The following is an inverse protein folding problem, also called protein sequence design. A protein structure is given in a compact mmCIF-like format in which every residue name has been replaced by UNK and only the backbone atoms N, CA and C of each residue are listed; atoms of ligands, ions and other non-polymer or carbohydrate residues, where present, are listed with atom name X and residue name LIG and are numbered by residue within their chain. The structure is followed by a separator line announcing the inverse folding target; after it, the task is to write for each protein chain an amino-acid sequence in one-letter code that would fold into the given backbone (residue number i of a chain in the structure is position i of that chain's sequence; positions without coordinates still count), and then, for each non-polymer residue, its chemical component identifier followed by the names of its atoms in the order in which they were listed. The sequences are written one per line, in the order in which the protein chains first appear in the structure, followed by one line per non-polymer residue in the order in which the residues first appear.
data_IF_488300831504
#
_entry.id   IF_488300831504
#
_cell.length_a   1.000
_cell.length_b   1.000
_cell.length_c   1.000
_cell.angle_alpha   90.00
_cell.angle_beta   90.00
_cell.angle_gamma   90.00
#
_symmetry.space_group_name_H-M   'P 1'
#
loop_
_entity.id
_entity.type
_entity.pdbx_description
1 polymer ?
#
# COMPACT_ATOMS: atom_id res chain seq x y z
N UNK A 1 23.00 -15.09 -73.94
CA UNK A 1 22.08 -15.30 -73.60
C UNK A 1 20.97 -14.09 -73.06
N UNK A 2 19.95 -14.03 -73.57
CA UNK A 2 18.65 -13.01 -73.05
C UNK A 2 17.93 -13.71 -72.10
N UNK A 3 18.16 -11.97 -71.11
CA UNK A 3 16.74 -12.36 -70.26
C UNK A 3 16.59 -11.08 -69.77
N UNK A 4 15.44 -10.23 -70.12
CA UNK A 4 15.22 -8.60 -69.46
C UNK A 4 14.03 -9.62 -68.47
N UNK A 5 13.88 -8.75 -67.09
CA UNK A 5 12.61 -8.38 -66.88
C UNK A 5 12.56 -7.64 -65.57
N UNK A 6 11.86 -6.93 -65.96
CA UNK A 6 10.52 -5.95 -65.14
C UNK A 6 10.90 -5.22 -63.75
N UNK A 7 10.57 -4.01 -63.90
CA UNK A 7 10.21 -3.12 -62.70
C UNK A 7 8.69 -3.65 -62.01
N UNK A 8 9.40 -3.78 -60.64
CA UNK A 8 7.70 -3.98 -59.74
C UNK A 8 7.86 -2.99 -58.60
N UNK A 9 6.92 -1.82 -58.76
CA UNK A 9 6.45 -0.96 -57.93
C UNK A 9 5.73 -1.46 -57.19
N UNK A 10 5.02 -1.06 -56.01
CA UNK A 10 4.44 -1.26 -54.98
C UNK A 10 4.39 -2.62 -53.86
N UNK A 11 4.71 -3.07 -52.92
CA UNK A 11 3.49 -1.73 -51.84
C UNK A 11 4.22 -2.47 -50.18
N UNK A 12 3.44 -1.43 -49.23
CA UNK A 12 2.96 -1.93 -47.65
C UNK A 12 3.90 -1.71 -47.15
N UNK A 13 4.05 -1.31 -45.87
CA UNK A 13 3.44 -0.58 -45.01
C UNK A 13 3.89 0.18 -44.12
N UNK A 14 2.86 1.37 -43.83
CA UNK A 14 3.27 2.28 -42.74
C UNK A 14 2.95 1.91 -41.09
N UNK A 15 4.02 1.26 -40.55
CA UNK A 15 4.37 0.79 -39.26
C UNK A 15 4.70 1.99 -39.24
N UNK A 16 4.57 3.28 -38.52
CA UNK A 16 4.29 4.32 -37.34
C UNK A 16 4.17 3.98 -36.40
N UNK A 17 4.96 2.54 -35.72
CA UNK A 17 4.40 2.52 -33.99
C UNK A 17 4.48 3.59 -33.16
N UNK A 18 3.47 4.20 -33.25
CA UNK A 18 2.83 5.62 -31.97
C UNK A 18 2.91 4.45 -31.28
N UNK A 19 4.22 4.42 -29.96
CA UNK A 19 4.34 3.79 -28.64
C UNK A 19 3.98 5.09 -28.10
N UNK A 20 2.49 5.22 -27.66
CA UNK A 20 1.77 6.19 -27.09
C UNK A 20 2.36 5.65 -25.71
N UNK A 21 3.56 6.46 -25.04
CA UNK A 21 3.56 6.08 -23.59
C UNK A 21 2.94 6.72 -23.01
N UNK A 22 1.88 5.80 -22.56
CA UNK A 22 0.96 6.41 -21.44
C UNK A 22 1.78 6.46 -20.04
N UNK A 23 1.75 7.43 -19.63
CA UNK A 23 2.98 8.49 -18.63
C UNK A 23 2.05 7.66 -17.71
N UNK A 24 2.74 6.76 -17.31
CA UNK A 24 2.20 6.75 -16.00
C UNK A 24 2.11 7.71 -14.68
N UNK A 25 1.61 8.04 -14.24
CA UNK A 25 1.31 8.96 -12.83
C UNK A 25 1.86 7.92 -12.20
N UNK A 26 2.89 7.90 -11.21
CA UNK A 26 3.67 7.46 -10.55
C UNK A 26 3.03 8.55 -9.06
N UNK A 27 2.26 8.29 -8.75
CA UNK A 27 1.67 9.38 -7.61
C UNK A 27 2.69 8.53 -6.24
N UNK A 28 3.96 8.64 -5.96
CA UNK A 28 4.47 8.22 -4.50
C UNK A 28 3.61 8.42 -3.33
N UNK A 29 3.18 7.15 -2.90
CA UNK A 29 2.16 6.81 -1.37
C UNK A 29 3.59 7.19 -0.12
N UNK A 30 3.50 8.40 0.45
CA UNK A 30 4.19 8.29 1.53
C UNK A 30 3.80 7.53 2.93
N UNK A 31 4.53 6.71 3.54
CA UNK A 31 3.98 6.24 4.38
C UNK A 31 4.53 7.24 5.90
N UNK A 32 3.80 7.79 7.05
CA UNK A 32 4.77 7.60 8.63
C UNK A 32 3.79 7.04 9.50
N UNK A 33 4.34 5.96 10.33
CA UNK A 33 3.82 5.55 10.73
C UNK A 33 4.56 5.19 12.70
N UNK A 34 3.84 5.00 13.78
CA UNK A 34 4.40 4.89 14.75
C UNK A 34 3.84 3.39 15.38
N UNK A 35 4.99 2.73 16.14
CA UNK A 35 4.38 1.75 17.31
C UNK A 35 5.04 1.58 18.59
N UNK A 36 3.87 0.95 19.55
CA UNK A 36 4.43 0.86 20.66
C UNK A 36 4.15 -0.49 20.96
N UNK A 37 5.06 -1.31 21.90
CA UNK A 37 4.58 -2.38 22.40
C UNK A 37 4.85 -2.28 24.24
N UNK A 38 4.25 -2.65 25.26
CA UNK A 38 4.43 -3.13 26.15
C UNK A 38 3.87 -4.48 26.85
N UNK A 39 5.17 -4.69 27.57
CA UNK A 39 5.31 -5.81 28.43
C UNK A 39 4.67 -6.19 29.51
N UNK A 40 3.70 -4.78 29.77
CA UNK A 40 3.98 -5.11 31.64
C UNK A 40 2.89 -6.40 32.14
N UNK A 41 3.12 -6.74 33.13
CA UNK A 41 2.98 -8.44 33.52
C UNK A 41 1.45 -8.25 34.05
N UNK A 42 0.37 -7.36 33.81
CA UNK A 42 -0.93 -7.32 34.02
C UNK A 42 -1.65 -6.89 32.24
N UNK A 43 -1.09 -6.40 31.30
CA UNK A 43 -1.77 -6.02 30.16
C UNK A 43 -1.03 -5.88 29.48
N UNK A 44 -0.37 -7.45 28.55
CA UNK A 44 0.37 -6.93 27.01
C UNK A 44 0.14 -6.21 25.81
N UNK A 45 0.22 -5.24 25.73
CA UNK A 45 -0.46 -4.52 24.43
C UNK A 45 0.61 -3.85 23.45
N UNK A 46 -0.06 -4.25 22.64
CA UNK A 46 0.49 -3.96 21.60
C UNK A 46 -0.55 -2.67 20.74
N UNK A 47 0.39 -1.40 20.24
CA UNK A 47 -0.22 -0.22 19.62
C UNK A 47 0.41 0.10 18.59
N UNK A 48 -0.70 0.76 17.54
CA UNK A 48 -0.02 1.11 16.36
C UNK A 48 -0.58 1.95 15.34
N UNK A 49 -0.26 3.25 14.79
CA UNK A 49 -0.65 4.39 14.36
C UNK A 49 -0.29 4.30 13.11
N UNK A 50 -0.96 5.01 12.04
CA UNK A 50 -0.43 4.89 10.24
C UNK A 50 -1.01 5.78 9.53
N UNK A 51 -0.37 6.96 8.75
CA UNK A 51 -0.59 7.81 8.06
C UNK A 51 -0.15 7.72 6.65
N UNK A 52 -1.07 7.56 5.60
CA UNK A 52 -0.47 7.39 4.17
C UNK A 52 -0.78 8.66 3.50
N UNK A 53 0.45 9.07 2.70
CA UNK A 53 0.02 10.37 1.55
C UNK A 53 0.25 9.98 0.38
N UNK A 54 -0.54 10.69 -0.78
CA UNK A 54 -0.42 10.69 -1.86
C UNK A 54 -0.79 9.43 -2.60
N UNK A 55 -2.12 8.94 -2.02
CA UNK A 55 -3.06 8.03 -2.27
C UNK A 55 -4.31 9.00 -3.62
N UNK A 56 -4.33 8.05 -4.35
CA UNK A 56 -5.93 8.82 -5.68
C UNK A 56 -6.99 9.44 -4.22
N UNK A 57 -7.21 10.41 -4.40
CA UNK A 57 -8.37 10.76 -3.85
C UNK A 57 -9.96 9.85 -4.04
N UNK A 58 -10.46 9.61 -2.96
CA UNK A 58 -11.70 8.36 -3.28
C UNK A 58 -11.33 7.11 -3.61
N UNK A 59 -10.16 6.93 -3.62
CA UNK A 59 -10.05 5.28 -3.83
C UNK A 59 -9.99 4.74 -2.53
N UNK A 60 -10.62 3.23 -2.74
CA UNK A 60 -10.71 2.40 -1.40
C UNK A 60 -9.26 1.97 -1.24
N UNK A 61 -8.82 2.06 0.34
CA UNK A 61 -7.35 1.10 0.47
C UNK A 61 -7.70 0.57 1.90
N UNK A 62 -7.17 -0.80 1.37
CA UNK A 62 -6.75 -1.33 2.45
C UNK A 62 -5.70 -1.53 3.13
N UNK A 63 -5.25 -1.11 4.68
CA UNK A 63 -3.99 -1.24 5.31
C UNK A 63 -4.01 -2.14 6.53
N UNK A 64 -2.71 -2.82 6.08
CA UNK A 64 -2.35 -3.89 7.30
C UNK A 64 -1.58 -3.74 8.14
N UNK A 65 -1.30 -3.89 9.07
CA UNK A 65 0.09 -4.12 10.12
C UNK A 65 0.51 -5.19 10.22
N UNK A 66 1.76 -6.20 10.25
CA UNK A 66 2.20 -7.46 11.04
C UNK A 66 1.49 -7.68 12.53
N UNK A 67 0.96 -9.26 11.90
CA UNK A 67 0.17 -9.51 13.36
C UNK A 67 -1.53 -8.88 13.63
N UNK A 68 -2.03 -8.40 12.56
CA UNK A 68 -3.48 -8.14 12.22
C UNK A 68 -4.33 -9.13 11.43
N UNK A 69 -5.55 -9.92 12.03
CA UNK A 69 -5.99 -10.52 11.21
C UNK A 69 -6.98 -10.11 10.31
N UNK A 70 -6.66 -9.46 9.14
CA UNK A 70 -6.78 -8.96 8.09
C UNK A 70 -6.88 -7.16 7.61
N UNK A 71 -7.04 -7.06 6.74
CA UNK A 71 -7.05 -5.51 6.04
C UNK A 71 -7.74 -4.60 6.81
N UNK A 72 -7.34 -3.26 7.40
CA UNK A 72 -8.61 -2.42 7.39
C UNK A 72 -9.00 -1.84 6.14
N UNK A 73 -10.03 -1.28 5.85
CA UNK A 73 -10.61 -1.11 4.80
C UNK A 73 -10.57 0.86 4.96
N UNK A 74 -10.41 1.80 4.43
CA UNK A 74 -10.52 2.47 4.41
C UNK A 74 -10.44 3.72 3.15
N UNK A 75 -11.76 4.36 3.24
CA UNK A 75 -11.78 5.23 1.99
C UNK A 75 -10.39 6.37 2.30
N UNK A 76 -9.84 6.98 1.26
CA UNK A 76 -8.92 7.79 1.02
C UNK A 76 -9.64 9.07 0.79
N UNK A 77 -9.79 10.28 2.01
CA UNK A 77 -9.86 11.37 2.44
C UNK A 77 -8.88 12.33 1.46
N UNK A 78 -9.04 13.25 0.57
CA UNK A 78 -8.25 14.17 -0.26
C UNK A 78 -7.27 13.37 -0.38
N UNK A 79 -7.34 12.59 -0.74
CA UNK A 79 -5.59 11.31 -1.17
C UNK A 79 -4.97 11.23 0.13
N UNK A 80 -5.08 11.51 1.46
CA UNK A 80 -4.59 10.63 2.76
C UNK A 80 -5.79 9.62 3.03
N UNK A 81 -4.95 8.50 3.99
CA UNK A 81 -5.55 7.63 4.46
C UNK A 81 -4.65 7.49 5.71
N UNK A 82 -5.61 7.47 7.13
CA UNK A 82 -5.07 7.04 8.82
C UNK A 82 -6.30 6.06 9.11
N UNK A 83 -5.50 5.24 10.16
CA UNK A 83 -5.62 3.89 10.76
C UNK A 83 -4.68 3.86 11.62
N UNK A 84 -5.51 3.56 13.17
CA UNK A 84 -4.73 3.43 14.28
C UNK A 84 -5.24 1.75 14.70
N UNK A 85 -4.26 1.44 15.17
CA UNK A 85 -4.29 -0.39 15.74
C UNK A 85 -4.12 -0.46 17.32
N UNK A 86 -4.70 -1.62 17.61
CA UNK A 86 -4.92 -1.41 19.31
C UNK A 86 -5.35 -2.70 20.01
N UNK A 87 -4.62 -3.37 20.69
CA UNK A 87 -5.31 -4.83 21.21
C UNK A 87 -5.78 -4.85 22.38
N UNK A 88 -5.89 -3.40 23.01
CA UNK A 88 -6.64 -3.28 24.02
C UNK A 88 -8.62 -3.08 23.69
N UNK A 89 -9.09 -3.54 24.09
CA UNK A 89 -10.84 -4.05 23.78
C UNK A 89 -11.50 -2.21 23.84
N UNK A 90 -11.22 -1.56 24.67
CA UNK A 90 -11.47 0.15 24.92
C UNK A 90 -11.58 0.96 23.86
N UNK A 91 -10.06 0.75 23.15
CA UNK A 91 -9.33 1.43 22.04
C UNK A 91 -10.25 1.01 21.20
N UNK A 92 -10.37 -0.24 21.05
CA UNK A 92 -10.99 -1.17 19.79
C UNK A 92 -12.41 -0.62 19.70
N UNK A 93 -13.43 -0.65 20.86
CA UNK A 93 -14.85 -0.39 20.86
C UNK A 93 -15.01 1.10 20.52
N UNK A 94 -14.22 2.07 20.99
CA UNK A 94 -13.93 3.43 19.99
C UNK A 94 -13.45 3.70 18.94
N UNK A 95 -13.06 2.89 18.59
CA UNK A 95 -12.90 2.72 16.48
C UNK A 95 -11.57 2.41 16.21
N UNK A 96 -10.23 2.33 16.98
CA UNK A 96 -9.32 0.88 16.83
C UNK A 96 -9.47 -0.12 16.18
N UNK A 97 -8.78 -0.80 15.09
CA UNK A 97 -8.69 -1.81 14.53
C UNK A 97 -7.85 -2.75 15.06
N UNK A 98 -8.87 -3.80 15.67
CA UNK A 98 -7.75 -4.73 16.93
C UNK A 98 -6.98 -5.77 15.97
N UNK A 99 -5.86 -5.55 17.17
CA UNK A 99 -4.83 -6.39 16.76
C UNK A 99 -3.86 -7.33 17.53
N UNK A 100 -4.04 -8.22 17.50
CA UNK A 100 -3.75 -9.48 18.80
C UNK A 100 -2.17 -8.79 19.86
N UNK A 101 -2.60 -8.63 21.03
CA UNK A 101 -1.81 -8.98 22.11
C UNK A 101 -0.56 -9.32 21.99
N UNK A 102 0.78 -8.73 22.17
CA UNK A 102 2.18 -9.10 21.66
C UNK A 102 2.13 -9.31 20.02
N UNK A 103 1.53 -8.77 18.95
CA UNK A 103 1.91 -8.37 18.07
C UNK A 103 3.33 -7.89 17.50
N UNK A 104 3.75 -6.76 18.43
CA UNK A 104 4.77 -5.50 17.94
C UNK A 104 5.88 -6.11 18.97
N UNK A 105 5.87 -7.61 19.62
CA UNK A 105 7.16 -7.93 21.03
C UNK A 105 8.33 -7.84 19.83
N UNK A 106 8.19 -8.10 18.79
CA UNK A 106 9.39 -8.25 17.61
C UNK A 106 10.53 -7.10 17.56
N UNK A 107 9.35 -6.00 18.36
CA UNK A 107 10.07 -4.18 18.14
C UNK A 107 10.24 -4.22 17.02
N UNK A 108 9.23 -4.25 15.99
CA UNK A 108 8.81 -4.10 15.24
C UNK A 108 7.69 -3.69 14.12
N UNK A 109 7.52 -2.98 13.66
CA UNK A 109 5.56 -2.88 12.48
C UNK A 109 5.94 -3.06 11.24
N UNK A 110 5.57 -3.43 10.32
CA UNK A 110 5.55 -3.04 8.73
C UNK A 110 4.20 -3.32 8.25
N UNK A 111 3.47 -2.18 7.81
CA UNK A 111 2.94 -1.83 7.12
C UNK A 111 2.21 -2.01 5.73
N UNK A 112 1.56 -2.33 5.12
CA UNK A 112 1.15 -2.75 3.64
C UNK A 112 0.38 -2.21 3.30
N UNK A 113 -0.09 -0.95 2.29
CA UNK A 113 -1.19 -0.65 1.70
C UNK A 113 -1.15 -1.22 0.34
N UNK A 114 -2.54 -1.77 0.51
CA UNK A 114 -3.03 -2.08 -1.14
C UNK A 114 -4.59 -1.17 -1.72
N UNK A 115 -4.75 -1.02 -3.11
CA UNK A 115 -5.65 -0.56 -3.63
C UNK A 115 -6.73 -1.29 -3.28
N UNK A 116 -8.22 -1.35 -3.95
CA UNK A 116 -9.21 -1.69 -4.66
C UNK A 116 -8.89 -3.32 -5.49
N UNK A 117 -8.06 -3.45 -6.10
CA UNK A 117 -7.41 -4.31 -6.65
C UNK A 117 -6.46 -5.57 -6.34
N UNK A 118 -6.14 -4.80 -4.40
CA UNK A 118 -5.20 -5.42 -4.06
C UNK A 118 -3.72 -5.74 -4.66
N UNK A 119 -3.48 -4.37 -5.06
CA UNK A 119 -2.44 -4.13 -5.54
C UNK A 119 -1.38 -2.90 -4.74
N UNK A 120 0.15 -3.85 -3.95
CA UNK A 120 0.64 -2.64 -3.17
C UNK A 120 0.89 -1.39 -3.86
N UNK A 121 0.41 -0.52 -3.16
CA UNK A 121 0.79 1.16 -3.62
C UNK A 121 1.55 1.49 -2.39
N UNK A 122 1.57 1.47 -1.08
CA UNK A 122 2.73 1.78 -0.02
C UNK A 122 2.63 0.34 0.68
N UNK A 123 4.29 0.87 1.55
CA UNK A 123 5.06 -0.12 2.41
C UNK A 123 5.59 0.25 3.21
N UNK A 124 5.97 0.01 4.42
CA UNK A 124 7.00 0.82 5.32
C UNK A 124 7.07 0.16 6.43
N UNK A 125 8.11 0.07 6.91
CA UNK A 125 8.81 -0.36 8.27
C UNK A 125 9.33 0.31 9.40
N UNK A 126 8.80 0.39 10.51
CA UNK A 126 9.47 1.06 11.76
C UNK A 126 9.34 0.30 12.81
N UNK A 127 10.72 0.93 13.61
CA UNK A 127 10.73 0.29 15.04
C UNK A 127 9.76 1.01 15.73
N UNK A 128 9.42 0.09 16.49
CA UNK A 128 8.53 0.08 17.54
C UNK A 128 9.01 0.55 18.77
N UNK A 129 8.21 1.41 19.78
CA UNK A 129 8.93 1.84 20.87
C UNK A 129 8.68 0.52 21.60
N UNK A 130 9.89 -0.31 22.72
CA UNK A 130 9.44 -1.12 23.37
C UNK A 130 9.28 -0.73 24.97
N UNK A 131 8.34 -0.95 26.06
CA UNK A 131 8.42 -0.61 27.55
C UNK A 131 8.27 -1.60 28.24
#
# INVERSE_FOLDING_TARGET
MVSNNKISLSALVSGLVLFSCLAANVHAATITASCEYRADSEQERSKADVKVKGLLPGGVYSVSISGVIGPAQVASAAGEVESSFDSNPKDIAAGDIGIVPGALASGSATFIVRNALAAQVATGTVTCRVR
#
